data_IF_279716856675
#
_entry.id   IF_279716856675
#
_cell.length_a   1.000
_cell.length_b   1.000
_cell.length_c   1.000
_cell.angle_alpha   90.00
_cell.angle_beta   90.00
_cell.angle_gamma   90.00
#
_symmetry.space_group_name_H-M   'P 1'
#
loop_
_entity.id
_entity.type
_entity.pdbx_description
1 polymer ?
#
# COMPACT_ATOMS: atom_id res chain seq x y z
N UNK A 1 15.01 -9.15 -17.11
CA UNK A 1 15.65 -8.61 -18.04
C UNK A 1 16.69 -7.43 -17.39
N UNK A 2 18.43 -7.68 -17.92
CA UNK A 2 19.06 -7.02 -17.30
C UNK A 2 19.36 -5.42 -17.36
N UNK A 3 19.63 -4.84 -16.20
CA UNK A 3 19.33 -3.36 -16.73
C UNK A 3 20.45 -2.98 -17.20
N UNK A 4 22.00 -3.48 -17.99
CA UNK A 4 22.84 -3.22 -18.45
C UNK A 4 21.93 -3.07 -19.54
N UNK A 5 21.01 -3.68 -20.49
CA UNK A 5 20.56 -3.41 -21.31
C UNK A 5 19.41 -2.37 -21.91
N UNK A 6 19.22 -1.54 -20.95
CA UNK A 6 18.45 -0.38 -20.85
C UNK A 6 18.29 0.49 -22.33
N UNK A 7 17.19 0.65 -22.73
CA UNK A 7 17.35 1.49 -24.13
C UNK A 7 18.47 1.09 -25.27
N UNK A 8 18.28 -0.89 -25.55
CA UNK A 8 18.64 -1.44 -26.19
C UNK A 8 17.75 -2.23 -26.86
N UNK A 9 17.96 -2.48 -28.08
CA UNK A 9 17.14 -3.33 -28.52
C UNK A 9 17.56 -5.16 -28.24
N UNK A 10 16.42 -5.78 -27.94
CA UNK A 10 16.51 -7.28 -27.47
C UNK A 10 15.22 -8.11 -28.27
N UNK A 11 15.81 -9.25 -28.74
CA UNK A 11 15.05 -10.16 -29.22
C UNK A 11 14.43 -11.29 -28.20
N UNK A 12 13.37 -11.35 -28.58
CA UNK A 12 12.22 -12.27 -27.69
C UNK A 12 12.20 -13.24 -28.31
N UNK A 13 12.08 -14.33 -27.56
CA UNK A 13 11.71 -15.97 -28.03
C UNK A 13 10.88 -16.65 -27.18
N UNK A 14 9.43 -16.23 -27.11
CA UNK A 14 8.41 -16.61 -25.88
C UNK A 14 7.90 -18.03 -26.46
N UNK A 15 8.18 -19.55 -25.89
CA UNK A 15 8.17 -20.43 -25.97
C UNK A 15 6.88 -20.66 -24.97
N UNK A 16 6.19 -21.92 -24.57
CA UNK A 16 4.63 -22.53 -23.91
C UNK A 16 5.53 -21.70 -22.17
N UNK A 17 6.31 -22.20 -22.16
CA UNK A 17 6.88 -22.43 -20.38
C UNK A 17 8.14 -21.84 -20.55
N UNK A 18 9.07 -21.08 -21.25
CA UNK A 18 10.33 -20.09 -20.98
C UNK A 18 10.21 -18.90 -21.64
N UNK A 19 10.18 -17.67 -21.33
CA UNK A 19 10.75 -16.35 -22.33
C UNK A 19 12.03 -16.71 -22.10
N UNK A 20 12.88 -16.63 -23.57
CA UNK A 20 14.04 -16.24 -23.67
C UNK A 20 14.53 -14.74 -24.23
N UNK A 21 15.56 -13.97 -23.73
CA UNK A 21 15.41 -12.40 -24.25
C UNK A 21 17.12 -13.17 -24.46
N UNK A 22 17.30 -12.40 -26.12
CA UNK A 22 18.78 -12.46 -26.48
C UNK A 22 19.27 -11.09 -26.94
N UNK A 23 20.68 -10.67 -27.33
CA UNK A 23 20.76 -9.23 -27.24
C UNK A 23 22.39 -10.03 -28.02
N UNK A 24 22.40 -9.28 -29.38
CA UNK A 24 23.31 -9.86 -30.51
C UNK A 24 23.54 -11.16 -30.43
N UNK A 25 22.44 -11.76 -30.66
CA UNK A 25 22.62 -13.44 -30.80
C UNK A 25 23.06 -14.41 -29.58
N UNK A 26 23.21 -13.83 -28.61
CA UNK A 26 23.58 -14.19 -27.00
C UNK A 26 22.35 -14.55 -25.91
N UNK A 27 22.11 -15.53 -25.67
CA UNK A 27 20.78 -15.31 -24.74
C UNK A 27 21.10 -14.95 -23.33
N UNK A 28 20.59 -13.49 -22.94
CA UNK A 28 20.89 -12.81 -21.97
C UNK A 28 20.42 -12.82 -20.50
N UNK A 29 19.10 -13.55 -20.67
CA UNK A 29 17.93 -14.16 -19.64
C UNK A 29 17.06 -14.95 -20.22
N UNK A 30 16.90 -15.94 -19.01
CA UNK A 30 15.43 -16.58 -19.32
C UNK A 30 14.94 -16.14 -18.13
N UNK A 31 12.94 -16.09 -18.36
CA UNK A 31 12.45 -15.91 -17.29
C UNK A 31 11.37 -17.48 -17.60
N UNK A 32 10.88 -17.86 -16.57
CA UNK A 32 9.58 -18.97 -16.41
C UNK A 32 7.97 -17.63 -17.07
N UNK A 33 7.68 -18.57 -18.26
CA UNK A 33 6.35 -17.83 -18.75
C UNK A 33 5.42 -17.89 -17.79
N UNK A 34 4.70 -16.69 -16.91
CA UNK A 34 3.47 -17.03 -16.36
C UNK A 34 2.14 -16.70 -17.18
N UNK A 35 1.13 -16.90 -16.95
CA UNK A 35 0.00 -16.65 -18.10
C UNK A 35 -1.07 -15.92 -16.79
N UNK A 36 -0.32 -15.09 -16.39
CA UNK A 36 -1.68 -14.06 -16.27
C UNK A 36 -1.31 -13.18 -16.74
N UNK A 37 -2.03 -12.14 -17.14
CA UNK A 37 -1.80 -10.81 -17.51
C UNK A 37 -1.23 -9.40 -16.94
N UNK A 38 -0.78 -8.74 -16.84
CA UNK A 38 -0.10 -7.48 -16.55
C UNK A 38 0.89 -7.71 -14.95
N UNK A 39 1.44 -9.11 -14.89
CA UNK A 39 2.37 -9.43 -14.03
C UNK A 39 3.64 -8.98 -14.22
N UNK A 40 4.58 -8.78 -13.36
CA UNK A 40 5.80 -8.76 -13.31
C UNK A 40 6.96 -9.89 -13.53
N UNK A 41 7.54 -10.24 -13.96
CA UNK A 41 8.42 -11.21 -13.51
C UNK A 41 9.90 -10.78 -13.48
N UNK A 42 10.68 -10.76 -12.65
CA UNK A 42 11.81 -9.68 -11.71
C UNK A 42 12.76 -11.32 -10.91
N UNK A 43 14.25 -11.18 -11.76
CA UNK A 43 15.22 -12.23 -11.19
C UNK A 43 16.17 -11.37 -10.81
N UNK A 44 16.33 -11.76 -9.73
CA UNK A 44 17.37 -10.90 -8.98
C UNK A 44 19.00 -10.45 -9.34
N UNK A 45 19.33 -11.40 -9.63
CA UNK A 45 20.51 -11.47 -10.38
C UNK A 45 20.68 -10.50 -11.65
N UNK A 46 19.44 -9.88 -11.92
CA UNK A 46 19.59 -8.87 -13.38
C UNK A 46 19.23 -7.40 -12.68
N UNK A 47 18.84 -7.34 -11.44
CA UNK A 47 19.30 -6.00 -10.68
C UNK A 47 19.97 -5.21 -10.29
N UNK A 48 20.19 -3.98 -10.88
CA UNK A 48 21.58 -3.35 -10.32
C UNK A 48 21.56 -3.06 -8.58
N UNK A 49 23.18 -3.17 -8.22
CA UNK A 49 23.40 -3.06 -7.20
C UNK A 49 22.71 -1.98 -6.19
N UNK A 50 23.06 -0.51 -6.94
CA UNK A 50 22.50 0.72 -6.17
C UNK A 50 21.20 0.57 -6.28
N UNK A 51 20.16 -0.46 -7.11
CA UNK A 51 18.68 -0.40 -6.39
C UNK A 51 18.47 -2.09 -5.47
N UNK A 52 19.14 -2.30 -5.39
CA UNK A 52 19.68 -3.36 -4.25
C UNK A 52 19.88 -2.81 -2.49
N UNK A 53 21.00 -1.75 -2.91
CA UNK A 53 21.37 -0.99 -1.89
C UNK A 53 20.14 -0.07 -1.10
N UNK A 54 19.27 0.44 -2.20
CA UNK A 54 18.35 1.54 -1.64
C UNK A 54 16.87 0.52 -1.31
N UNK A 55 16.71 -0.34 -1.71
CA UNK A 55 15.97 -1.32 -0.87
C UNK A 55 15.88 -1.12 0.04
N UNK A 56 14.19 -0.44 0.78
CA UNK A 56 14.06 -0.77 1.82
C UNK A 56 13.44 -1.65 2.33
N UNK A 57 13.92 -2.75 3.65
CA UNK A 57 13.58 -3.98 3.95
C UNK A 57 12.37 -3.65 5.16
N UNK A 58 11.62 -5.16 4.90
CA UNK A 58 10.33 -5.22 5.67
C UNK A 58 11.01 -4.58 7.54
N UNK A 59 11.95 -5.53 7.70
CA UNK A 59 12.61 -5.26 9.04
C UNK A 59 12.62 -3.59 9.21
N UNK A 60 13.79 -3.24 8.74
CA UNK A 60 13.61 -2.06 8.80
C UNK A 60 12.34 -1.16 8.56
N UNK A 61 11.86 -1.20 7.67
CA UNK A 61 10.11 -0.87 7.80
C UNK A 61 9.64 -1.04 9.04
N UNK A 62 9.94 -2.13 9.76
CA UNK A 62 8.85 -2.33 10.86
C UNK A 62 9.87 -1.64 12.04
N UNK A 63 11.08 -1.52 12.54
CA UNK A 63 11.70 -1.28 13.37
C UNK A 63 11.59 0.33 13.31
N UNK A 64 11.38 1.20 12.69
CA UNK A 64 10.85 2.41 11.93
C UNK A 64 9.34 2.45 12.70
N UNK A 65 8.81 1.77 12.41
CA UNK A 65 7.39 1.96 12.81
C UNK A 65 7.12 1.75 14.67
N UNK A 66 8.33 0.63 15.14
CA UNK A 66 8.42 0.47 16.25
C UNK A 66 8.98 1.84 17.18
N UNK A 67 9.61 2.56 16.48
CA UNK A 67 10.07 4.10 16.98
C UNK A 67 9.21 4.84 17.33
N UNK A 68 8.08 4.93 16.95
CA UNK A 68 6.77 5.33 16.37
C UNK A 68 5.18 4.83 17.85
N UNK A 69 5.44 3.78 17.72
CA UNK A 69 4.20 3.25 18.27
C UNK A 69 3.79 1.93 17.79
N UNK A 70 3.11 1.10 18.44
CA UNK A 70 2.27 -0.28 18.31
C UNK A 70 1.02 -0.22 17.15
N UNK A 71 -0.05 1.07 17.24
CA UNK A 71 -0.73 0.88 16.31
C UNK A 71 0.21 1.16 14.28
N UNK A 72 1.07 1.90 14.73
CA UNK A 72 1.66 2.07 13.13
C UNK A 72 2.60 0.37 13.11
N UNK A 73 2.67 -0.28 14.10
CA UNK A 73 3.79 -1.71 13.70
C UNK A 73 2.76 -2.29 13.12
N UNK A 74 1.15 -2.42 13.79
CA UNK A 74 0.10 -3.05 13.09
C UNK A 74 -0.58 -2.91 12.17
N UNK A 75 -0.25 -1.74 11.93
CA UNK A 75 -0.66 -0.79 10.36
C UNK A 75 0.07 -1.51 9.01
N UNK A 76 1.87 -1.43 9.55
CA UNK A 76 2.71 -1.52 8.20
C UNK A 76 2.98 -3.35 8.31
N UNK A 77 2.79 -3.93 9.34
CA UNK A 77 2.53 -5.89 9.16
C UNK A 77 1.28 -5.57 8.11
N UNK A 78 0.42 -5.11 8.60
CA UNK A 78 -1.09 -5.42 7.58
C UNK A 78 -0.88 -5.63 6.19
N UNK A 79 -0.29 -4.05 6.02
CA UNK A 79 0.18 -3.56 4.72
C UNK A 79 1.42 -4.61 3.83
N UNK A 80 1.95 -5.42 4.32
CA UNK A 80 3.32 -5.73 3.80
C UNK A 80 2.65 -7.40 3.69
N UNK A 81 1.48 -8.46 4.79
CA UNK A 81 0.84 -9.65 4.37
C UNK A 81 -0.32 -9.15 3.35
N UNK A 82 -0.84 -8.46 3.34
CA UNK A 82 -2.10 -8.06 2.19
C UNK A 82 -1.49 -8.20 0.76
N UNK A 83 -0.41 -8.10 0.73
CA UNK A 83 0.28 -7.95 -0.75
C UNK A 83 0.92 -8.92 -1.09
N UNK A 84 0.99 -9.81 -2.32
CA UNK A 84 1.59 -11.30 -2.67
C UNK A 84 3.04 -11.08 -2.38
N UNK A 85 3.67 -9.82 -2.57
CA UNK A 85 4.81 -9.72 -2.87
C UNK A 85 5.23 -8.10 -1.80
N UNK A 86 6.16 -8.32 -0.66
CA UNK A 86 6.23 -7.14 0.07
C UNK A 86 6.94 -5.74 -0.28
N UNK A 87 7.10 -6.26 -1.66
CA UNK A 87 8.32 -5.30 -2.28
C UNK A 87 7.17 -4.27 -2.55
N UNK A 88 5.71 -4.48 -3.12
CA UNK A 88 4.81 -3.16 -3.71
C UNK A 88 4.25 -2.97 -2.59
N UNK A 89 4.40 -3.39 -1.12
CA UNK A 89 3.86 -2.79 -0.62
C UNK A 89 4.90 -1.51 0.49
N UNK A 90 6.11 -1.44 0.15
CA UNK A 90 6.91 -0.63 0.75
C UNK A 90 6.30 0.59 0.33
N UNK A 91 6.13 1.29 -0.90
CA UNK A 91 5.82 2.84 -1.29
C UNK A 91 4.50 2.95 -0.03
N UNK A 92 3.87 2.18 -0.29
CA UNK A 92 3.15 2.55 1.01
C UNK A 92 3.02 2.42 2.22
N UNK A 93 3.75 1.89 2.73
CA UNK A 93 4.38 1.82 4.04
C UNK A 93 5.32 2.83 4.13
N UNK A 94 6.19 3.46 3.72
CA UNK A 94 7.09 4.98 3.35
C UNK A 94 6.54 5.91 3.49
N UNK A 95 4.76 5.90 2.84
CA UNK A 95 3.93 6.96 2.47
C UNK A 95 3.58 7.18 3.87
N UNK A 96 2.96 6.37 4.67
CA UNK A 96 2.32 6.02 6.15
C UNK A 96 3.75 6.75 7.16
N UNK A 97 4.64 6.11 7.05
CA UNK A 97 5.40 6.31 8.48
C UNK A 97 5.53 8.10 7.81
N UNK A 98 6.59 8.20 6.87
CA UNK A 98 6.20 10.09 6.11
C UNK A 98 5.62 10.93 6.99
N UNK A 99 4.53 10.60 7.00
CA UNK A 99 2.99 11.34 7.99
C UNK A 99 3.67 11.78 9.41
N UNK A 100 4.45 10.80 10.04
CA UNK A 100 5.20 10.84 10.96
C UNK A 100 6.03 12.53 11.19
N UNK A 101 6.44 12.54 9.85
CA UNK A 101 7.82 13.96 10.04
C UNK A 101 6.49 15.02 9.92
N UNK A 102 5.39 14.58 9.26
CA UNK A 102 4.50 16.22 9.16
C UNK A 102 3.35 16.27 10.79
N UNK A 103 3.02 15.28 10.66
CA UNK A 103 1.88 15.80 12.21
C UNK A 103 2.52 15.02 13.86
N UNK A 104 3.46 14.87 13.79
CA UNK A 104 3.98 13.95 14.66
C UNK A 104 3.77 12.21 15.04
N UNK A 105 4.76 11.70 15.75
CA UNK A 105 4.75 10.76 15.98
C UNK A 105 3.29 10.07 16.86
N UNK A 106 2.96 11.05 18.07
CA UNK A 106 1.45 10.56 18.69
C UNK A 106 0.61 10.64 18.34
N UNK A 107 0.27 11.56 16.75
CA UNK A 107 -0.81 12.11 15.99
C UNK A 107 -0.68 10.99 14.96
N UNK A 108 0.17 10.17 14.18
CA UNK A 108 0.32 9.33 13.56
C UNK A 108 -0.45 8.15 14.26
N UNK A 109 0.34 7.67 15.46
CA UNK A 109 -0.14 6.76 16.12
C UNK A 109 -1.75 6.43 16.71
N UNK A 110 -2.01 7.57 17.40
CA UNK A 110 -3.61 7.83 17.74
C UNK A 110 -4.35 7.40 16.03
N UNK A 111 -3.88 8.30 15.08
CA UNK A 111 -4.76 8.11 13.72
C UNK A 111 -4.78 6.35 13.47
N UNK A 112 -3.65 6.11 13.50
CA UNK A 112 -3.10 4.43 13.45
C UNK A 112 -4.12 3.17 14.34
N UNK A 113 -4.19 3.77 15.38
CA UNK A 113 -5.21 2.53 15.90
C UNK A 113 -6.35 2.90 15.78
N UNK A 114 -6.67 4.18 15.45
CA UNK A 114 -7.62 4.13 14.83
C UNK A 114 -8.81 3.50 13.59
N UNK A 115 -7.74 3.56 12.93
CA UNK A 115 -7.75 2.99 11.53
C UNK A 115 -7.79 1.08 12.01
N UNK A 116 -7.18 0.97 12.82
CA UNK A 116 -7.23 -0.51 13.32
C UNK A 116 -8.56 -0.86 13.96
N UNK A 117 -9.10 0.30 14.23
CA UNK A 117 -10.42 -0.18 15.01
C UNK A 117 -11.35 -0.03 14.37
N UNK A 118 -11.27 0.82 12.88
CA UNK A 118 -12.32 0.84 11.88
C UNK A 118 -12.11 -0.14 10.96
N UNK A 119 -11.17 -0.99 11.34
CA UNK A 119 -10.67 -2.30 10.29
C UNK A 119 -10.45 -2.15 9.00
N UNK A 120 -10.04 -0.80 8.80
CA UNK A 120 -9.68 0.18 7.55
C UNK A 120 -7.87 0.68 7.85
N UNK A 121 -7.15 0.26 7.62
CA UNK A 121 -5.60 0.45 8.12
C UNK A 121 -4.91 0.78 6.41
N UNK A 122 -5.62 1.65 5.91
CA UNK A 122 -5.44 2.33 4.66
C UNK A 122 -4.93 3.72 4.20
N UNK A 123 -3.51 3.72 3.98
CA UNK A 123 -3.18 5.21 4.02
C UNK A 123 -3.81 6.56 3.68
N UNK A 124 -4.80 6.46 2.92
CA UNK A 124 -5.98 7.04 2.76
C UNK A 124 -6.92 7.46 4.07
N UNK A 125 -7.52 6.13 4.58
CA UNK A 125 -8.10 6.58 5.94
C UNK A 125 -7.28 7.19 7.21
N UNK A 126 -5.91 6.83 7.44
CA UNK A 126 -5.10 7.22 8.22
C UNK A 126 -4.52 8.76 8.05
N UNK A 127 -4.83 9.32 6.38
CA UNK A 127 -4.46 10.60 6.06
C UNK A 127 -5.87 11.21 6.26
N UNK A 128 -7.21 10.85 5.88
CA UNK A 128 -8.44 11.68 6.47
C UNK A 128 -8.35 12.21 7.90
N UNK A 129 -7.57 11.10 8.35
CA UNK A 129 -8.23 10.67 9.64
C UNK A 129 -7.22 11.77 10.37
N UNK A 130 -6.00 12.26 10.05
CA UNK A 130 -5.04 12.94 10.36
C UNK A 130 -5.42 14.38 9.55
N UNK A 131 -5.84 14.79 8.64
CA UNK A 131 -6.02 15.97 8.12
C UNK A 131 -7.19 16.63 8.69
N UNK A 132 -8.38 15.52 9.53
CA UNK A 132 -9.78 15.86 9.97
C UNK A 132 -9.68 16.58 11.10
N UNK A 133 -8.40 15.92 12.08
CA UNK A 133 -8.12 15.69 13.80
C UNK A 133 -9.17 14.59 14.47
N UNK A 134 -9.64 13.96 13.35
CA UNK A 134 -10.42 12.72 14.20
C UNK A 134 -9.61 11.81 14.70
N UNK A 135 -8.79 11.68 15.09
CA UNK A 135 -7.64 10.52 15.29
C UNK A 135 -7.93 10.29 17.33
N UNK A 136 -8.77 10.71 18.02
CA UNK A 136 -9.51 10.77 19.39
C UNK A 136 -11.01 11.23 19.43
N UNK A 137 -11.41 10.82 18.06
CA UNK A 137 -12.73 10.75 17.64
C UNK A 137 -13.06 9.27 18.85
N UNK A 138 -12.86 9.25 20.12
CA UNK A 138 -13.58 8.18 20.59
C UNK A 138 -14.87 7.73 20.18
N UNK A 139 -15.03 6.57 19.55
CA UNK A 139 -16.10 5.67 19.77
C UNK A 139 -16.62 5.40 20.80
N UNK A 140 -17.29 6.83 21.77
CA UNK A 140 -18.66 6.11 22.69
C UNK A 140 -19.45 6.46 20.85
N UNK A 141 -20.65 5.47 21.29
CA UNK A 141 -21.30 5.21 20.35
C UNK A 141 -22.00 6.73 20.33
N UNK A 142 -22.23 7.71 19.40
CA UNK A 142 -22.69 8.89 19.44
C UNK A 142 -23.69 7.82 18.02
N UNK A 143 -24.81 7.14 18.18
CA UNK A 143 -26.07 7.02 17.78
C UNK A 143 -26.19 8.78 17.42
N UNK A 144 -26.03 9.34 16.02
CA UNK A 144 -25.84 10.86 15.66
C UNK A 144 -27.52 10.75 15.60
N UNK A 145 -28.08 11.26 16.79
CA UNK A 145 -29.32 11.56 17.20
C UNK A 145 -29.75 12.86 16.47
N UNK A 146 -29.55 12.92 15.21
CA UNK A 146 -29.79 13.50 13.99
C UNK A 146 -31.48 14.60 14.55
N UNK A 147 -31.61 15.46 14.73
CA UNK A 147 -32.81 15.62 14.93
C UNK A 147 -33.37 15.32 13.61
N UNK A 148 -34.73 15.12 13.65
CA UNK A 148 -35.57 14.33 12.65
C UNK A 148 -35.30 15.68 11.32
N UNK A 149 -35.04 15.84 10.30
CA UNK A 149 -34.58 15.95 9.37
C UNK A 149 -36.28 16.61 8.84
N UNK A 150 -36.32 18.07 8.99
CA UNK A 150 -37.87 18.29 8.58
C UNK A 150 -37.42 19.12 7.41
N UNK A 151 -37.62 18.44 6.55
CA UNK A 151 -37.74 18.64 4.44
C UNK A 151 -39.33 18.88 4.64
N UNK A 152 -39.23 20.21 3.66
CA UNK A 152 -40.74 20.17 2.95
C UNK A 152 -41.34 19.39 2.39
N UNK A 153 -40.53 18.71 1.95
CA UNK A 153 -40.98 17.45 0.97
C UNK A 153 -41.39 16.38 1.15
N UNK A 154 -40.79 15.87 2.80
CA UNK A 154 -41.53 14.32 3.39
C UNK A 154 -42.98 14.82 3.60
N UNK A 155 -43.59 13.96 2.68
CA UNK A 155 -44.91 13.58 2.31
C UNK A 155 -45.47 13.02 3.54
N UNK A 156 -46.13 12.97 4.40
CA UNK A 156 -46.67 12.73 5.80
C UNK A 156 -47.32 11.86 4.90
N UNK A 157 -47.54 10.43 5.99
CA UNK A 157 -48.63 9.36 5.73
C UNK A 157 -50.12 9.77 5.35
N UNK A 158 -50.47 10.77 5.68
CA UNK A 158 -51.96 10.80 4.82
C UNK A 158 -51.95 10.96 3.43
N UNK A 159 -50.94 11.10 2.69
CA UNK A 159 -50.77 10.93 0.99
C UNK A 159 -50.99 9.67 0.63
N UNK A 160 -51.33 8.72 1.35
CA UNK A 160 -51.41 7.38 0.68
C UNK A 160 -53.18 6.76 1.41
N UNK A 161 -54.24 7.60 1.27
CA UNK A 161 -55.41 7.17 1.60
C UNK A 161 -56.15 7.34 0.52
#
# INVERSE_FOLDING_TARGET
VPHHLVSHTVTIEATAQIICVYYQSKVVAQHPRKHHDGGFTTVKEHMPDAHIKQRWSAERLMGWADNIGSGVRAVITFQLERRQHPEQAVKSCLAILSLAKKYSNERLEAASQQALLLEQPYLKVITNLLVNNKEHASNAGVVDEQPPLTHHNIRGQHYYQ
#
